data_IF_555109773928
#
_entry.id   IF_555109773928
#
_cell.length_a   1.000
_cell.length_b   1.000
_cell.length_c   1.000
_cell.angle_alpha   90.00
_cell.angle_beta   90.00
_cell.angle_gamma   90.00
#
_symmetry.space_group_name_H-M   'P 1'
#
loop_
_entity.id
_entity.type
_entity.pdbx_description
1 polymer ?
#
# COMPACT_ATOMS: atom_id res chain seq x y z
N UNK A 1 3.21 33.12 16.07
CA UNK A 1 3.70 32.13 15.04
C UNK A 1 4.65 31.37 15.53
N UNK A 2 4.18 29.90 15.25
CA UNK A 2 5.11 28.65 16.17
C UNK A 2 5.75 28.42 15.08
N UNK A 3 7.55 28.91 15.00
CA UNK A 3 8.48 28.47 13.93
C UNK A 3 8.77 26.65 14.39
N UNK A 4 9.05 26.11 12.94
CA UNK A 4 8.46 24.63 12.53
C UNK A 4 9.70 24.30 13.44
N UNK A 5 9.48 23.37 14.64
CA UNK A 5 10.90 22.50 14.66
C UNK A 5 11.62 21.18 14.37
N UNK A 6 11.56 21.44 12.85
CA UNK A 6 11.68 20.65 11.78
C UNK A 6 12.92 21.10 11.27
N UNK A 7 13.01 22.34 11.12
CA UNK A 7 14.37 22.98 10.50
C UNK A 7 15.58 22.41 10.40
N UNK A 8 16.12 21.24 10.98
CA UNK A 8 17.57 20.99 11.38
C UNK A 8 17.63 19.86 11.85
N UNK A 9 16.47 18.87 11.64
CA UNK A 9 17.24 17.00 11.59
C UNK A 9 17.43 16.68 10.22
N UNK A 10 18.61 16.00 10.36
CA UNK A 10 19.37 15.63 8.93
C UNK A 10 18.15 14.52 8.11
N UNK A 11 17.80 14.51 6.84
CA UNK A 11 16.81 13.58 5.84
C UNK A 11 17.10 12.42 6.34
N UNK A 12 16.78 11.03 6.99
CA UNK A 12 17.61 9.94 7.34
C UNK A 12 17.23 8.82 5.98
N UNK A 13 17.99 8.53 5.81
CA UNK A 13 17.60 6.99 5.05
C UNK A 13 17.31 6.05 5.62
N UNK A 14 15.58 5.85 5.84
CA UNK A 14 14.83 5.17 6.45
C UNK A 14 14.64 3.42 5.39
N UNK A 15 14.56 1.97 6.02
CA UNK A 15 14.29 1.17 5.43
C UNK A 15 12.76 1.17 6.12
N UNK A 16 11.83 1.14 6.50
CA UNK A 16 10.35 0.88 7.16
C UNK A 16 9.94 -0.89 6.71
N UNK A 17 10.48 -1.60 7.76
CA UNK A 17 10.38 -2.97 7.78
C UNK A 17 8.81 -3.00 8.88
N UNK A 18 8.31 -4.41 8.97
CA UNK A 18 7.25 -4.25 9.51
C UNK A 18 7.68 -4.44 11.05
N UNK A 19 8.45 -4.94 11.40
CA UNK A 19 9.60 -4.85 13.21
C UNK A 19 9.33 -3.43 13.54
N UNK A 20 10.04 -2.52 12.30
CA UNK A 20 10.48 -1.47 12.30
C UNK A 20 8.89 -0.69 13.17
N UNK A 21 7.82 -0.70 12.56
CA UNK A 21 6.87 -0.36 12.69
C UNK A 21 6.23 -0.49 13.67
N UNK A 22 6.40 -1.71 14.16
CA UNK A 22 5.87 -2.62 15.13
C UNK A 22 6.35 -2.19 16.75
N UNK A 23 7.84 -1.75 16.70
CA UNK A 23 8.56 -1.66 17.75
C UNK A 23 8.30 -0.17 18.21
N UNK A 24 7.58 0.54 17.53
CA UNK A 24 7.01 2.08 17.66
C UNK A 24 8.62 2.80 17.55
N UNK A 25 9.83 2.38 17.17
CA UNK A 25 10.59 3.52 17.20
C UNK A 25 10.80 4.29 16.02
N UNK A 26 8.98 4.47 15.39
CA UNK A 26 9.06 5.67 14.30
C UNK A 26 8.08 6.16 14.88
N UNK A 27 7.56 6.15 15.71
CA UNK A 27 6.42 7.32 16.20
C UNK A 27 6.77 8.46 16.20
N UNK A 28 7.77 9.10 16.71
CA UNK A 28 8.07 10.61 16.55
C UNK A 28 8.33 11.10 15.20
N UNK A 29 8.86 9.69 14.47
CA UNK A 29 8.95 10.47 12.48
C UNK A 29 7.94 9.85 12.04
N UNK A 30 6.70 9.18 12.13
CA UNK A 30 5.60 8.87 11.34
C UNK A 30 4.26 8.99 12.66
N UNK A 31 4.07 9.54 13.25
CA UNK A 31 2.78 9.90 14.30
C UNK A 31 1.84 9.64 13.68
N UNK A 32 1.05 10.38 12.07
CA UNK A 32 0.23 10.10 11.58
C UNK A 32 -0.05 7.94 11.45
N UNK A 33 1.03 7.51 11.47
CA UNK A 33 1.09 6.09 10.75
C UNK A 33 0.14 5.62 12.44
N UNK A 34 0.79 6.23 13.75
CA UNK A 34 0.70 4.97 14.45
C UNK A 34 -0.99 5.76 15.30
N UNK A 35 -1.54 7.15 14.58
CA UNK A 35 -2.80 7.37 14.77
C UNK A 35 -4.19 6.73 13.71
N UNK A 36 -3.92 5.66 12.96
CA UNK A 36 -4.38 4.84 12.10
C UNK A 36 -5.18 3.57 13.10
N UNK A 37 -4.54 3.49 14.18
CA UNK A 37 -5.16 2.47 15.48
C UNK A 37 -6.68 3.48 15.52
N UNK A 38 -7.07 4.55 15.66
CA UNK A 38 -7.82 4.93 16.30
C UNK A 38 -9.24 4.79 14.50
N UNK A 39 -8.92 4.61 13.62
CA UNK A 39 -9.65 4.11 12.32
C UNK A 39 -9.73 2.67 12.61
N UNK A 40 -11.10 2.43 12.80
CA UNK A 40 -11.61 1.03 12.85
C UNK A 40 -12.48 0.75 11.46
N UNK A 41 -12.24 0.00 10.59
CA UNK A 41 -13.13 -0.41 9.44
C UNK A 41 -14.20 -1.35 9.48
N UNK A 42 -15.08 -1.53 8.95
CA UNK A 42 -16.43 -2.65 9.05
C UNK A 42 -16.86 -2.80 7.32
N UNK A 43 -16.44 -3.23 6.75
CA UNK A 43 -17.21 -3.10 4.70
C UNK A 43 -17.72 -4.30 4.37
N UNK A 44 -18.93 -3.40 4.18
CA UNK A 44 -19.98 -4.55 3.70
C UNK A 44 -20.00 -5.58 2.55
N UNK A 45 -18.54 -5.68 1.98
CA UNK A 45 -17.98 -6.45 0.85
C UNK A 45 -17.04 -7.27 1.71
N UNK A 46 -16.75 -7.56 2.62
CA UNK A 46 -16.65 -8.55 3.68
C UNK A 46 -14.90 -8.11 3.75
N UNK A 47 -14.17 -7.39 2.56
CA UNK A 47 -12.93 -6.94 3.14
C UNK A 47 -12.54 -6.73 4.74
N UNK A 48 -13.01 -6.29 5.49
CA UNK A 48 -12.62 -5.65 6.63
C UNK A 48 -14.04 -5.71 7.73
N UNK A 49 -13.66 -6.50 9.05
CA UNK A 49 -14.27 -6.92 10.02
C UNK A 49 -13.81 -6.36 11.19
N UNK A 50 -14.34 -5.15 11.80
CA UNK A 50 -13.96 -4.24 12.90
C UNK A 50 -12.24 -4.31 12.95
N UNK A 51 -11.17 -4.14 12.28
CA UNK A 51 -10.10 -4.05 12.04
C UNK A 51 -9.53 -2.45 12.15
N UNK A 52 -8.68 -2.31 12.78
CA UNK A 52 -7.99 -0.57 12.72
C UNK A 52 -6.89 -1.07 11.26
N UNK A 53 -6.91 0.67 11.09
CA UNK A 53 -6.26 0.58 9.59
C UNK A 53 -4.66 0.28 10.03
N UNK A 54 -4.37 0.61 11.35
CA UNK A 54 -2.95 0.52 11.53
C UNK A 54 -2.44 -1.02 11.77
N UNK A 55 -3.52 -2.09 12.16
CA UNK A 55 -3.41 -3.35 12.31
C UNK A 55 -3.62 -3.73 10.91
N UNK A 56 -4.63 -3.76 10.23
CA UNK A 56 -4.56 -3.77 8.78
C UNK A 56 -3.12 -4.05 8.02
N UNK A 57 -2.58 -2.27 7.98
CA UNK A 57 -1.44 -1.66 7.19
C UNK A 57 -0.05 -2.67 7.82
N UNK A 58 -0.19 -3.41 9.30
CA UNK A 58 1.28 -4.18 9.38
C UNK A 58 1.02 -5.26 8.99
N UNK A 59 0.18 -6.05 9.23
CA UNK A 59 -0.24 -6.87 8.55
C UNK A 59 -0.40 -7.42 7.11
N UNK A 60 -0.27 -6.24 6.51
CA UNK A 60 -0.45 -6.05 4.57
C UNK A 60 1.80 -6.14 4.36
N UNK A 61 2.33 -5.08 5.58
CA UNK A 61 3.68 -5.70 5.49
C UNK A 61 3.91 -6.83 5.61
N UNK A 62 3.51 -7.29 6.79
CA UNK A 62 4.08 -8.87 6.97
C UNK A 62 3.95 -9.44 5.55
N UNK A 63 2.62 -9.41 4.97
CA UNK A 63 2.31 -10.31 3.48
C UNK A 63 3.17 -9.95 2.55
N UNK A 64 3.98 -8.45 2.63
CA UNK A 64 4.72 -8.21 1.75
C UNK A 64 6.08 -8.66 1.52
N UNK A 65 6.92 -8.79 2.52
CA UNK A 65 7.52 -9.24 3.32
C UNK A 65 7.76 -11.09 3.45
N UNK A 66 6.90 -11.34 3.66
CA UNK A 66 6.48 -13.00 2.86
C UNK A 66 6.65 -13.60 1.55
N UNK A 67 6.00 -12.19 0.57
CA UNK A 67 5.97 -12.11 -0.79
C UNK A 67 7.30 -12.10 -1.62
N UNK A 68 8.35 -11.38 -0.60
CA UNK A 68 9.96 -11.62 -1.22
C UNK A 68 10.52 -12.79 -0.59
N UNK A 69 10.06 -13.29 0.11
CA UNK A 69 10.50 -14.34 1.01
C UNK A 69 10.38 -15.64 -0.09
N UNK A 70 9.00 -15.56 -0.62
CA UNK A 70 8.57 -16.82 -1.32
C UNK A 70 9.06 -17.03 -2.63
N UNK A 71 8.85 -15.69 -3.20
CA UNK A 71 9.27 -15.47 -4.70
C UNK A 71 10.35 -14.78 -5.01
N UNK A 72 11.50 -16.15 -5.05
CA UNK A 72 12.96 -15.32 -5.19
C UNK A 72 12.94 -14.54 -6.72
N UNK A 73 12.02 -14.70 -7.41
CA UNK A 73 12.27 -13.69 -8.94
C UNK A 73 11.88 -12.05 -8.69
N UNK A 74 11.56 -11.99 -8.08
CA UNK A 74 11.01 -10.74 -7.55
C UNK A 74 12.46 -9.63 -7.38
N UNK A 75 13.38 -10.48 -6.69
CA UNK A 75 14.79 -9.79 -6.54
C UNK A 75 15.20 -9.30 -7.76
N UNK A 76 14.88 -9.69 -9.05
CA UNK A 76 15.61 -9.16 -10.05
C UNK A 76 15.14 -7.92 -10.39
N UNK A 77 13.62 -7.62 -9.99
CA UNK A 77 13.05 -6.30 -10.85
C UNK A 77 12.95 -5.69 -9.45
N UNK A 78 13.00 -5.97 -8.04
CA UNK A 78 12.90 -5.25 -7.08
C UNK A 78 14.64 -5.01 -6.01
N UNK A 79 15.71 -5.36 -6.73
CA UNK A 79 16.59 -4.91 -6.25
C UNK A 79 17.53 -3.77 -6.94
N UNK A 80 16.65 -3.20 -7.96
CA UNK A 80 16.83 -2.47 -9.24
C UNK A 80 17.14 -0.78 -8.20
N UNK A 81 17.50 0.28 -8.71
CA UNK A 81 17.78 0.86 -7.89
C UNK A 81 17.18 2.37 -8.72
N UNK A 82 16.17 3.26 -8.29
CA UNK A 82 16.31 4.53 -8.16
C UNK A 82 16.41 5.32 -7.65
N UNK A 83 17.82 6.01 -8.42
CA UNK A 83 18.64 7.07 -7.37
C UNK A 83 19.09 6.21 -6.28
N UNK A 84 18.88 6.78 -4.91
CA UNK A 84 19.67 6.00 -3.60
C UNK A 84 18.93 4.99 -3.00
N UNK A 85 17.81 4.67 -3.26
CA UNK A 85 16.59 3.65 -2.99
C UNK A 85 16.66 2.28 -3.93
N UNK A 86 16.37 0.98 -3.67
CA UNK A 86 16.01 0.09 -3.99
C UNK A 86 14.45 0.18 -4.60
N UNK A 87 14.13 -0.58 -5.97
CA UNK A 87 11.94 -0.69 -5.54
C UNK A 87 11.85 -1.31 -4.89
N UNK A 88 12.21 -1.77 -4.08
CA UNK A 88 11.84 -2.75 -2.90
C UNK A 88 11.33 -1.94 -1.86
N UNK A 89 12.79 -0.83 -1.24
CA UNK A 89 12.87 -0.24 -0.17
C UNK A 89 11.52 1.11 -0.43
N UNK A 90 11.28 1.43 -1.79
CA UNK A 90 10.15 2.50 -2.06
C UNK A 90 8.69 1.72 -1.83
N UNK A 91 9.07 0.55 -2.30
CA UNK A 91 7.62 -0.22 -1.68
C UNK A 91 7.22 -0.58 -0.86
N UNK A 92 8.36 -1.00 0.02
CA UNK A 92 7.58 -0.92 1.94
C UNK A 92 7.52 0.55 1.89
N UNK A 93 7.81 1.77 1.80
CA UNK A 93 7.57 3.23 2.24
C UNK A 93 6.48 2.81 1.37
N UNK A 94 5.89 2.82 -0.02
CA UNK A 94 4.04 3.19 -0.25
C UNK A 94 3.34 2.39 0.53
N UNK A 95 3.86 0.85 0.78
CA UNK A 95 3.00 0.01 1.29
C UNK A 95 2.72 0.54 3.29
N UNK A 96 3.32 1.09 3.85
CA UNK A 96 3.54 1.58 5.17
C UNK A 96 2.80 2.92 4.83
N UNK A 97 2.56 3.59 4.29
CA UNK A 97 1.71 4.31 3.67
C UNK A 97 0.34 4.22 3.04
N UNK A 98 -0.34 3.43 2.08
CA UNK A 98 -0.75 3.39 0.97
C UNK A 98 -2.69 3.62 1.68
N UNK A 99 -2.40 3.49 2.92
CA UNK A 99 -4.34 4.11 3.51
C UNK A 99 -4.02 4.59 4.61
N UNK A 100 -2.44 5.37 4.53
CA UNK A 100 -2.67 6.79 5.72
C UNK A 100 -3.72 7.86 5.65
N UNK A 101 -4.36 7.74 4.48
CA UNK A 101 -5.89 8.91 4.19
C UNK A 101 -6.86 8.20 4.67
N UNK A 102 -7.30 7.47 5.03
CA UNK A 102 -8.19 6.46 5.34
C UNK A 102 -9.36 7.04 6.68
N UNK A 103 -8.14 7.78 7.62
CA UNK A 103 -8.31 8.24 8.87
C UNK A 103 -9.64 9.33 8.78
N UNK A 104 -9.28 10.05 7.38
CA UNK A 104 -9.70 11.71 7.50
C UNK A 104 -11.47 11.28 6.12
N UNK A 105 -11.02 9.96 5.05
CA UNK A 105 -11.83 9.46 3.75
C UNK A 105 -12.93 9.33 4.83
N UNK A 106 -13.30 8.31 6.31
CA UNK A 106 -14.10 7.30 6.27
C UNK A 106 -15.31 7.50 7.45
N UNK A 107 -15.61 6.90 6.86
CA UNK A 107 -17.62 7.84 7.00
C UNK A 107 -18.11 6.75 7.23
N UNK A 108 -19.30 6.20 8.73
CA UNK A 108 -20.03 5.55 9.05
C UNK A 108 -21.49 5.58 8.67
N UNK A 109 -21.57 4.78 8.18
CA UNK A 109 -23.37 4.71 7.81
C UNK A 109 -23.59 3.29 7.89
N UNK A 110 -24.75 3.09 8.64
CA UNK A 110 -25.82 2.02 9.21
C UNK A 110 -24.64 0.59 9.59
N UNK A 111 -23.44 1.53 10.21
CA UNK A 111 -22.87 -0.30 11.39
C UNK A 111 -21.52 -0.33 10.24
N UNK A 112 -21.59 -0.14 8.72
CA UNK A 112 -20.25 -0.02 8.00
C UNK A 112 -19.62 1.30 7.88
N UNK A 113 -18.75 0.79 7.29
CA UNK A 113 -17.68 2.11 7.09
C UNK A 113 -17.64 2.02 5.71
N UNK A 114 -17.17 3.25 5.18
CA UNK A 114 -16.54 3.33 3.55
C UNK A 114 -15.66 5.07 3.82
N UNK A 115 -14.17 4.80 2.78
CA UNK A 115 -12.92 5.14 3.14
C UNK A 115 -13.52 5.95 1.59
N UNK A 116 -13.90 6.47 0.86
CA UNK A 116 -14.10 6.39 -0.72
C UNK A 116 -12.75 7.57 -0.87
N UNK A 117 -12.32 7.55 -1.64
CA UNK A 117 -11.51 8.43 -1.95
C UNK A 117 -10.10 8.50 -1.37
N UNK A 118 -10.10 7.51 -0.28
CA UNK A 118 -8.39 7.64 0.72
C UNK A 118 -7.62 7.76 -0.19
N UNK A 119 -7.46 7.17 -1.24
CA UNK A 119 -6.24 7.34 -2.03
C UNK A 119 -5.63 8.70 -2.33
N UNK A 120 -6.57 9.75 -2.81
CA UNK A 120 -5.76 11.22 -3.20
C UNK A 120 -5.68 11.65 -1.89
N UNK A 121 -6.33 11.54 -0.30
CA UNK A 121 -6.29 11.92 0.87
C UNK A 121 -4.35 11.61 1.12
N UNK A 122 -4.59 9.91 0.70
CA UNK A 122 -2.98 9.53 0.94
C UNK A 122 -1.84 9.83 0.36
N UNK A 123 -2.38 10.26 -0.95
CA UNK A 123 -1.09 11.17 -1.68
C UNK A 123 -0.57 12.59 -1.13
N UNK A 124 -1.85 13.17 -0.53
CA UNK A 124 -1.45 14.46 0.09
C UNK A 124 -0.39 14.47 1.04
N UNK A 125 -1.07 13.69 2.23
CA UNK A 125 -0.24 13.47 3.67
C UNK A 125 0.60 12.93 3.11
N UNK A 126 1.07 11.65 2.27
CA UNK A 126 2.42 10.98 2.06
C UNK A 126 3.29 12.16 1.98
N UNK A 127 3.18 13.27 0.64
CA UNK A 127 3.77 14.03 0.17
C UNK A 127 4.42 14.82 1.57
N UNK A 128 3.71 14.71 2.60
CA UNK A 128 4.34 15.81 3.08
C UNK A 128 5.11 15.14 4.35
N UNK A 129 4.81 13.86 4.42
CA UNK A 129 5.66 12.85 5.14
C UNK A 129 6.89 12.42 4.83
N UNK A 130 7.10 12.28 3.42
CA UNK A 130 8.07 12.10 2.68
C UNK A 130 9.15 12.92 2.62
N UNK A 131 8.94 14.62 3.06
CA UNK A 131 9.78 15.44 3.49
C UNK A 131 10.66 15.18 4.59
N UNK A 132 10.29 14.64 5.34
CA UNK A 132 10.70 13.90 6.63
C UNK A 132 12.14 13.24 6.13
N UNK A 133 12.03 12.22 4.58
CA UNK A 133 12.74 11.48 4.29
C UNK A 133 13.94 12.05 3.20
N UNK A 134 15.03 11.54 3.21
CA UNK A 134 16.03 11.56 2.27
C UNK A 134 15.90 10.99 1.00
N UNK A 135 14.51 11.22 0.27
CA UNK A 135 14.26 10.88 -0.86
C UNK A 135 14.53 11.68 -2.22
N UNK A 136 14.81 11.45 -3.11
CA UNK A 136 15.10 12.04 -4.27
C UNK A 136 13.48 12.48 -4.90
N UNK A 137 13.45 13.46 -5.97
CA UNK A 137 12.25 13.75 -6.82
C UNK A 137 11.75 12.63 -7.28
N UNK A 138 12.50 11.70 -8.18
CA UNK A 138 11.92 10.36 -8.72
C UNK A 138 11.28 9.65 -7.91
N UNK A 139 12.15 9.27 -6.20
CA UNK A 139 11.60 8.30 -5.55
C UNK A 139 10.36 8.86 -5.36
N UNK A 140 10.69 9.89 -4.29
CA UNK A 140 8.98 10.61 -4.10
C UNK A 140 7.87 10.16 -5.13
N UNK A 141 8.34 10.63 -6.67
CA UNK A 141 7.15 10.45 -7.57
C UNK A 141 6.70 9.30 -7.55
N UNK A 142 7.63 8.10 -7.59
CA UNK A 142 7.04 6.49 -7.69
C UNK A 142 6.22 6.15 -6.02
N UNK A 143 6.42 6.58 -5.54
CA UNK A 143 6.09 6.59 -3.92
C UNK A 143 4.65 6.92 -4.17
N UNK A 144 4.35 7.89 -4.36
CA UNK A 144 2.97 8.49 -4.99
C UNK A 144 2.52 8.24 -5.57
N UNK A 145 3.02 7.48 -6.85
CA UNK A 145 2.48 6.78 -7.82
C UNK A 145 1.97 5.30 -7.92
N UNK A 146 2.19 4.58 -6.65
CA UNK A 146 2.11 3.41 -6.50
C UNK A 146 1.01 3.89 -5.73
N UNK A 147 0.71 4.97 -4.29
CA UNK A 147 -0.16 5.05 -3.47
C UNK A 147 -1.26 5.43 -4.48
N UNK A 148 -1.25 6.37 -5.12
CA UNK A 148 -2.43 7.00 -6.28
C UNK A 148 -2.92 5.72 -6.80
N UNK A 149 -2.73 5.06 -6.73
CA UNK A 149 -3.52 3.71 -7.82
C UNK A 149 -3.10 2.51 -6.86
N UNK A 150 -3.00 2.29 -5.93
CA UNK A 150 -2.94 1.18 -5.16
C UNK A 150 -4.28 0.42 -5.24
N UNK A 151 -5.42 0.53 -5.06
CA UNK A 151 -6.46 0.09 -5.79
C UNK A 151 -7.13 -0.40 -6.72
N UNK A 152 -6.43 -0.30 -7.70
CA UNK A 152 -6.69 -0.24 -9.47
C UNK A 152 -6.67 -2.03 -9.70
N UNK A 153 -5.92 -3.02 -8.75
CA UNK A 153 -6.08 -4.53 -9.21
C UNK A 153 -7.60 -4.82 -8.17
N UNK A 154 -7.67 -3.69 -7.23
CA UNK A 154 -8.94 -4.57 -6.20
C UNK A 154 -10.58 -3.94 -7.44
N UNK A 155 -10.47 -2.78 -8.02
CA UNK A 155 -11.71 -2.26 -8.86
C UNK A 155 -11.53 -3.57 -10.44
N UNK A 156 -10.39 -3.79 -10.20
CA UNK A 156 -10.13 -4.94 -11.72
C UNK A 156 -10.67 -5.83 -11.53
N UNK A 157 -10.51 -6.54 -10.65
CA UNK A 157 -10.92 -8.03 -9.93
C UNK A 157 -12.25 -7.90 -9.40
N UNK A 158 -12.91 -7.07 -9.83
CA UNK A 158 -14.67 -7.08 -9.42
C UNK A 158 -15.45 -8.18 -10.12
N UNK A 159 -16.10 -9.10 -9.46
CA UNK A 159 -16.31 -9.94 -9.98
C UNK A 159 -17.81 -9.73 -11.61
N UNK A 160 -18.25 -8.32 -11.15
CA UNK A 160 -19.46 -7.51 -12.07
C UNK A 160 -17.93 -7.13 -13.52
N UNK A 161 -16.58 -6.84 -13.44
CA UNK A 161 -16.02 -6.23 -14.91
C UNK A 161 -16.46 -7.37 -15.85
N UNK A 162 -16.81 -6.99 -16.72
CA UNK A 162 -17.56 -7.56 -17.73
C UNK A 162 -16.36 -7.16 -18.90
N UNK A 163 -15.43 -6.24 -19.10
CA UNK A 163 -14.35 -5.82 -19.66
C UNK A 163 -12.64 -6.02 -19.14
N UNK A 164 -12.82 -7.36 -18.60
CA UNK A 164 -11.68 -7.71 -18.18
C UNK A 164 -10.25 -7.83 -18.71
N UNK A 165 -10.30 -8.30 -19.47
CA UNK A 165 -8.92 -8.50 -21.06
C UNK A 165 -8.51 -7.39 -20.95
N UNK A 166 -9.60 -6.45 -21.85
CA UNK A 166 -9.32 -5.31 -21.95
C UNK A 166 -8.84 -4.38 -21.04
N UNK A 167 -9.38 -4.28 -20.02
CA UNK A 167 -9.19 -3.09 -18.62
C UNK A 167 -7.59 -3.71 -18.07
N UNK A 168 -7.42 -4.70 -17.98
CA UNK A 168 -6.12 -5.64 -17.81
C UNK A 168 -4.79 -5.07 -18.80
N UNK A 169 -5.41 -4.80 -20.15
CA UNK A 169 -4.56 -4.38 -21.29
C UNK A 169 -3.95 -3.44 -21.08
N UNK A 170 -5.16 -2.25 -20.97
CA UNK A 170 -4.75 -1.23 -20.70
C UNK A 170 -4.21 -0.61 -19.26
N UNK A 171 -3.93 -1.23 -18.40
CA UNK A 171 -3.66 -1.07 -17.40
C UNK A 171 -2.14 -1.62 -17.46
N UNK A 172 -1.32 -2.75 -17.94
CA UNK A 172 -0.24 -3.00 -18.41
C UNK A 172 0.34 -1.96 -19.29
N UNK A 173 -0.35 -1.13 -20.27
CA UNK A 173 0.06 -0.41 -21.17
C UNK A 173 0.65 1.13 -20.46
N UNK A 174 -0.22 1.51 -19.80
CA UNK A 174 -0.34 2.57 -18.50
C UNK A 174 0.40 2.93 -17.63
N UNK A 175 0.54 1.44 -16.93
CA UNK A 175 1.87 1.51 -15.54
C UNK A 175 3.37 0.55 -16.17
N UNK A 176 2.98 -0.12 -17.25
CA UNK A 176 4.57 -0.70 -17.37
C UNK A 176 5.60 -1.40 -16.76
N UNK A 177 6.70 -1.15 -17.29
CA UNK A 177 7.73 -1.51 -15.72
C UNK A 177 7.80 -0.06 -15.16
N UNK A 178 6.94 0.78 -14.88
CA UNK A 178 7.09 1.99 -14.10
C UNK A 178 7.25 1.31 -12.86
N UNK A 179 5.65 1.08 -12.59
CA UNK A 179 4.87 0.82 -11.35
C UNK A 179 4.12 -0.56 -11.38
N UNK A 180 3.64 -1.20 -12.40
CA UNK A 180 3.02 -2.11 -12.64
C UNK A 180 3.35 -3.17 -12.04
N UNK A 181 4.66 -3.17 -11.51
CA UNK A 181 4.95 -4.84 -10.74
C UNK A 181 4.92 -4.46 -9.27
N UNK A 182 4.98 -3.37 -8.69
CA UNK A 182 4.67 -2.75 -7.51
C UNK A 182 3.55 -2.73 -7.11
N UNK A 183 2.47 -2.25 -7.67
CA UNK A 183 1.03 -2.66 -7.81
C UNK A 183 0.33 -3.83 -7.93
N UNK A 184 1.05 -4.55 -8.40
CA UNK A 184 0.81 -6.65 -8.46
C UNK A 184 1.12 -6.66 -7.23
N UNK A 185 2.38 -6.49 -6.96
CA UNK A 185 3.14 -7.05 -5.20
C UNK A 185 2.26 -6.77 -4.18
N UNK A 186 2.17 -5.36 -3.68
CA UNK A 186 1.15 -4.73 -3.40
C UNK A 186 -0.36 -4.99 -3.22
N UNK A 187 -0.77 -5.21 -4.26
CA UNK A 187 -2.49 -5.98 -4.38
C UNK A 187 -2.66 -7.19 -3.62
N UNK A 188 -1.32 -7.91 -3.99
CA UNK A 188 -1.41 -9.50 -3.73
C UNK A 188 -1.03 -9.77 -2.24
N UNK A 189 -0.16 -8.53 -1.46
CA UNK A 189 0.07 -8.51 0.14
C UNK A 189 -1.32 -8.01 0.92
N UNK A 190 -2.06 -6.93 0.32
CA UNK A 190 -3.06 -6.97 0.75
C UNK A 190 -4.16 -7.77 0.42
N UNK A 191 -4.49 -8.61 -0.61
CA UNK A 191 -5.40 -9.02 0.01
C UNK A 191 -5.20 -10.40 0.05
N UNK A 192 -3.73 -11.25 0.89
CA UNK A 192 -3.69 -12.00 1.03
C UNK A 192 -3.80 -12.15 2.72
N UNK A 193 -4.06 -10.98 3.25
CA UNK A 193 -4.35 -10.41 5.01
C UNK A 193 -5.69 -10.21 5.11
N UNK A 194 -6.77 -9.57 4.33
CA UNK A 194 -7.99 -9.34 4.32
C UNK A 194 -8.63 -10.82 4.84
N UNK A 195 -9.70 -10.23 5.49
CA UNK A 195 -10.90 -10.58 5.80
C UNK A 195 -11.82 -11.57 4.46
N UNK A 196 -11.46 -11.10 3.36
CA UNK A 196 -12.27 -11.56 2.33
C UNK A 196 -12.04 -13.18 1.89
N UNK A 197 -10.74 -13.84 2.21
CA UNK A 197 -10.78 -15.00 2.62
C UNK A 197 -11.55 -15.96 2.88
N UNK A 198 -12.29 -15.19 4.27
CA UNK A 198 -13.75 -16.08 5.43
C UNK A 198 -14.62 -15.42 4.77
N UNK A 199 -14.92 -14.30 4.70
CA UNK A 199 -16.06 -13.89 3.85
C UNK A 199 -16.29 -14.30 2.64
N UNK A 200 -15.41 -14.05 1.74
CA UNK A 200 -15.52 -14.44 0.33
C UNK A 200 -14.57 -15.15 -0.54
N UNK A 201 -14.59 -16.61 0.34
CA UNK A 201 -13.41 -17.13 -0.40
C UNK A 201 -13.00 -17.42 -1.55
N UNK A 202 -14.07 -18.05 -2.55
CA UNK A 202 -14.48 -17.97 -4.25
C UNK A 202 -13.26 -16.39 -4.63
N UNK A 203 -13.87 -15.41 -4.13
CA UNK A 203 -13.26 -14.22 -4.75
C UNK A 203 -11.79 -14.08 -4.39
N UNK A 204 -11.52 -14.13 -3.05
CA UNK A 204 -9.77 -14.69 -2.89
C UNK A 204 -9.66 -15.32 -3.27
N UNK A 205 -10.15 -16.59 -3.55
CA UNK A 205 -8.98 -17.59 -4.39
C UNK A 205 -8.77 -17.04 -6.07
N UNK A 206 -10.27 -16.75 -6.45
CA UNK A 206 -9.81 -15.76 -7.79
C UNK A 206 -8.83 -14.69 -7.97
N UNK A 207 -8.25 -13.86 -6.91
CA UNK A 207 -7.75 -12.64 -6.82
C UNK A 207 -6.05 -13.23 -6.49
N UNK A 208 -5.79 -13.70 -5.71
CA UNK A 208 -4.88 -15.09 -5.35
C UNK A 208 -4.33 -15.46 -6.47
N UNK A 209 -5.39 -16.47 -7.05
CA UNK A 209 -4.83 -17.06 -8.54
C UNK A 209 -4.23 -16.54 -9.68
N UNK A 210 -4.68 -15.28 -9.70
CA UNK A 210 -4.47 -13.93 -10.99
C UNK A 210 -3.02 -12.99 -10.30
N UNK A 211 -2.91 -13.09 -8.74
CA UNK A 211 -1.65 -12.38 -8.63
C UNK A 211 -0.21 -12.92 -8.50
N UNK A 212 -0.71 -14.28 -8.51
CA UNK A 212 0.12 -15.46 -7.96
C UNK A 212 0.59 -14.91 -9.96
N UNK A 213 -0.22 -15.45 -10.67
CA UNK A 213 0.12 -15.57 -11.77
C UNK A 213 0.86 -14.35 -12.57
N UNK A 214 0.30 -13.49 -12.56
CA UNK A 214 1.64 -11.80 -12.84
C UNK A 214 3.02 -12.16 -12.08
N UNK A 215 3.11 -12.20 -10.89
CA UNK A 215 4.64 -12.53 -10.26
C UNK A 215 4.98 -13.58 -10.58
N UNK A 216 5.00 -14.79 -10.90
CA UNK A 216 5.25 -15.47 -11.69
C UNK A 216 6.24 -14.88 -13.55
N UNK A 217 5.40 -13.94 -13.64
CA UNK A 217 6.13 -13.57 -15.10
C UNK A 217 6.87 -11.89 -15.01
N UNK A 218 7.19 -11.45 -13.51
CA UNK A 218 7.54 -10.90 -13.60
C UNK A 218 9.40 -11.07 -13.19
#
# INVERSE_FOLDING_TARGET
MAESKFENQEKQRLNLTAQDLRSGKLVELLPEFYELKDSVENSKDGWHQQESVLDHTLSVMDGLEKTFKDNKNLEIVFSKKIDGYTRKELLEIATALHDIGKKEAMVQEGGFTKCSGHEKISVEKTKIILERFNLSAEETQLVLDIIANHSVFHYLLMPDNQNFAKDLQDLRSKFGESIYPELIVLSYADTINSKLRIACPEEFKNRIDFYQAEIRKL
#
